data_IF_780981239222
#
_entry.id   IF_780981239222
#
_cell.length_a   1.000
_cell.length_b   1.000
_cell.length_c   1.000
_cell.angle_alpha   90.00
_cell.angle_beta   90.00
_cell.angle_gamma   90.00
#
_symmetry.space_group_name_H-M   'P 1'
#
loop_
_entity.id
_entity.type
_entity.pdbx_description
1 polymer ?
#
# COMPACT_ATOMS: atom_id res chain seq x y z
N UNK A 1 6.09 -6.55 -17.30
CA UNK A 1 7.49 -6.89 -16.27
C UNK A 1 8.26 -7.42 -15.88
N UNK A 2 8.57 -8.33 -16.95
CA UNK A 2 9.53 -9.35 -17.24
C UNK A 2 11.12 -8.88 -17.50
N UNK A 3 11.29 -7.54 -17.27
CA UNK A 3 12.74 -7.05 -17.29
C UNK A 3 13.23 -7.16 -15.98
N UNK A 4 14.48 -8.39 -15.89
CA UNK A 4 15.19 -8.74 -14.76
C UNK A 4 16.19 -7.74 -14.70
N UNK A 5 16.44 -6.75 -14.31
CA UNK A 5 17.73 -6.46 -13.81
C UNK A 5 17.81 -5.18 -12.77
N UNK A 6 18.23 -4.80 -12.19
CA UNK A 6 18.49 -4.02 -11.06
C UNK A 6 17.96 -2.53 -11.91
N UNK A 7 17.35 -2.08 -11.26
CA UNK A 7 16.80 -0.25 -11.82
C UNK A 7 16.88 1.02 -11.22
N UNK A 8 17.90 0.53 -9.71
CA UNK A 8 18.00 1.52 -8.90
C UNK A 8 19.32 1.76 -8.48
N UNK A 9 20.42 0.52 -8.17
CA UNK A 9 21.94 0.37 -7.92
C UNK A 9 22.07 1.31 -9.23
N UNK A 10 21.81 0.69 -10.75
CA UNK A 10 23.30 1.51 -11.31
C UNK A 10 22.97 3.23 -11.55
N UNK A 11 21.57 4.00 -10.99
CA UNK A 11 21.37 5.29 -11.18
C UNK A 11 21.77 5.72 -9.42
N UNK A 12 22.21 5.01 -8.87
CA UNK A 12 22.17 5.41 -6.83
C UNK A 12 22.74 6.37 -6.38
N UNK A 13 24.28 6.29 -7.03
CA UNK A 13 25.47 7.04 -6.79
C UNK A 13 25.19 7.03 -5.20
N UNK A 14 24.65 6.11 -4.49
CA UNK A 14 25.32 5.41 -3.09
C UNK A 14 25.84 4.08 -2.99
N UNK A 15 27.25 4.23 -2.17
CA UNK A 15 27.97 3.22 -1.80
C UNK A 15 27.92 2.56 -0.20
N UNK A 16 26.46 1.49 -0.49
CA UNK A 16 26.50 0.65 0.39
C UNK A 16 27.38 0.02 1.08
N UNK A 17 28.45 -0.60 0.52
CA UNK A 17 29.67 -0.85 0.97
C UNK A 17 30.19 -0.06 2.14
N UNK A 18 29.89 1.44 2.29
CA UNK A 18 30.42 2.02 2.85
C UNK A 18 28.99 2.66 4.28
N UNK A 19 28.52 2.35 3.55
CA UNK A 19 26.93 3.23 4.37
C UNK A 19 26.75 1.96 6.07
N UNK A 20 26.78 2.74 7.12
CA UNK A 20 26.44 2.06 8.21
C UNK A 20 25.17 1.59 8.67
N UNK A 21 24.17 2.56 8.38
CA UNK A 21 22.60 2.31 8.10
C UNK A 21 21.75 2.76 7.21
N UNK A 22 20.83 2.63 7.05
CA UNK A 22 19.68 3.29 5.94
C UNK A 22 18.78 3.49 6.27
N UNK A 23 18.11 4.67 5.75
CA UNK A 23 16.24 4.94 5.88
C UNK A 23 15.60 5.34 4.78
N UNK A 24 13.79 4.78 4.76
CA UNK A 24 13.53 5.62 3.57
C UNK A 24 12.35 5.41 4.29
N UNK A 25 11.40 6.67 3.34
CA UNK A 25 10.10 7.22 4.10
C UNK A 25 9.30 7.17 3.03
N UNK A 26 7.95 6.69 3.18
CA UNK A 26 6.96 6.53 2.16
C UNK A 26 5.37 7.78 2.44
N UNK A 27 5.45 8.24 1.52
CA UNK A 27 3.73 9.23 1.98
C UNK A 27 2.68 8.77 0.89
N UNK A 28 1.61 8.27 1.61
CA UNK A 28 0.49 7.70 1.42
C UNK A 28 -0.19 8.54 1.00
N UNK A 29 -0.80 8.49 -0.26
CA UNK A 29 -1.74 10.04 -0.75
C UNK A 29 -3.25 8.78 -0.98
N UNK A 30 -4.34 9.73 -0.51
CA UNK A 30 -5.69 9.04 -0.57
C UNK A 30 -6.63 9.68 -0.48
N UNK A 31 -7.79 9.92 -1.71
CA UNK A 31 -8.99 10.60 -1.88
C UNK A 31 -9.98 9.73 -2.29
N UNK A 32 -11.39 8.85 -1.66
CA UNK A 32 -12.23 8.44 -2.03
C UNK A 32 -12.76 9.45 -3.19
N UNK A 33 -13.59 8.75 -3.75
CA UNK A 33 -14.70 8.97 -5.21
C UNK A 33 -15.71 8.86 -4.15
N UNK A 34 -16.76 9.55 -4.63
CA UNK A 34 -17.89 10.12 -3.23
C UNK A 34 -19.29 10.34 -4.69
N UNK A 35 -19.89 9.94 -4.06
CA UNK A 35 -21.62 10.38 -5.19
C UNK A 35 -21.87 12.18 -4.49
N UNK A 36 -21.45 13.06 -4.49
CA UNK A 36 -21.28 14.45 -3.73
C UNK A 36 -21.42 15.04 -5.25
N UNK A 37 -21.44 15.62 -6.12
CA UNK A 37 -21.48 16.46 -7.40
C UNK A 37 -22.69 16.97 -7.60
N UNK A 38 -23.55 16.81 -6.78
CA UNK A 38 -24.87 17.73 -6.84
C UNK A 38 -25.78 17.32 -5.30
N UNK A 39 -27.03 18.09 -5.42
CA UNK A 39 -27.94 18.14 -4.32
C UNK A 39 -28.66 16.92 -3.66
N UNK A 40 -28.67 16.15 -4.82
CA UNK A 40 -29.30 14.90 -4.87
C UNK A 40 -28.27 13.64 -5.06
N UNK A 41 -28.82 13.07 -3.76
CA UNK A 41 -27.97 11.47 -3.72
C UNK A 41 -27.90 10.59 -5.06
N UNK A 42 -28.96 10.18 -5.24
CA UNK A 42 -29.08 9.42 -6.37
C UNK A 42 -28.62 10.12 -7.86
N UNK A 43 -28.78 11.36 -7.95
CA UNK A 43 -28.35 11.82 -9.16
C UNK A 43 -26.86 12.17 -9.25
N UNK A 44 -26.37 12.91 -8.13
CA UNK A 44 -25.03 13.50 -7.98
C UNK A 44 -23.90 12.51 -8.37
N UNK A 45 -23.07 13.09 -9.48
CA UNK A 45 -22.14 12.95 -9.84
C UNK A 45 -21.41 12.03 -9.27
N UNK A 46 -20.37 10.83 -9.35
CA UNK A 46 -19.06 10.60 -8.49
C UNK A 46 -17.95 11.85 -8.63
N UNK A 47 -17.56 11.98 -7.43
CA UNK A 47 -16.61 13.09 -7.61
C UNK A 47 -15.43 12.67 -6.74
N UNK A 48 -13.94 13.46 -6.80
CA UNK A 48 -13.27 13.22 -5.79
C UNK A 48 -13.93 13.73 -4.35
N UNK A 49 -13.39 13.39 -3.42
CA UNK A 49 -13.64 14.11 -1.86
C UNK A 49 -13.14 15.67 -1.97
N UNK A 50 -11.99 15.47 -2.57
CA UNK A 50 -11.31 16.57 -2.59
C UNK A 50 -11.75 17.64 -3.29
N UNK A 51 -12.30 17.52 -4.38
CA UNK A 51 -13.17 18.15 -5.17
C UNK A 51 -14.67 18.97 -4.33
N UNK A 52 -14.75 17.57 -3.39
CA UNK A 52 -16.03 17.99 -2.66
C UNK A 52 -15.53 19.01 -1.42
N UNK A 53 -14.35 18.79 -1.04
CA UNK A 53 -13.71 19.69 0.20
C UNK A 53 -13.64 21.24 -0.69
N UNK A 54 -13.39 21.02 -1.55
CA UNK A 54 -12.44 22.56 -2.30
C UNK A 54 -14.43 23.25 -2.29
N UNK A 55 -15.30 22.72 -3.03
CA UNK A 55 -16.01 23.13 -3.24
C UNK A 55 -17.24 23.58 -1.79
N UNK A 56 -17.04 23.02 -1.30
CA UNK A 56 -17.67 23.74 0.31
C UNK A 56 -16.56 23.56 1.54
N UNK A 57 -15.73 24.96 1.23
CA UNK A 57 -14.51 24.96 2.59
C UNK A 57 -14.79 25.22 3.59
N UNK A 58 -16.52 25.71 3.97
CA UNK A 58 -17.14 26.00 5.07
C UNK A 58 -16.95 24.87 6.26
N UNK A 59 -17.42 23.49 5.50
CA UNK A 59 -17.75 22.25 6.09
C UNK A 59 -16.53 21.76 6.92
N UNK A 60 -16.67 21.94 8.25
CA UNK A 60 -15.10 21.08 9.12
C UNK A 60 -13.94 21.58 8.80
N UNK A 61 -13.28 20.11 8.17
CA UNK A 61 -11.80 20.64 8.11
C UNK A 61 -11.73 20.52 6.52
N UNK A 62 -12.66 20.96 5.57
CA UNK A 62 -12.46 21.29 4.31
C UNK A 62 -11.66 22.71 3.63
N UNK A 63 -11.28 23.26 4.75
CA UNK A 63 -10.76 24.17 4.63
C UNK A 63 -9.06 24.26 4.01
N UNK A 64 -8.63 23.06 4.30
CA UNK A 64 -7.60 22.00 4.22
C UNK A 64 -7.39 21.90 2.95
N UNK A 65 -8.45 21.52 1.69
CA UNK A 65 -8.30 21.30 0.57
C UNK A 65 -6.93 21.57 -0.44
N UNK A 66 -6.90 23.26 -0.12
CA UNK A 66 -6.28 24.02 -0.89
C UNK A 66 -4.53 23.32 -0.49
N UNK A 67 -4.17 22.96 0.61
CA UNK A 67 -2.85 22.29 1.40
C UNK A 67 -3.06 21.33 0.88
N UNK A 68 -3.99 20.01 0.84
CA UNK A 68 -3.65 18.81 0.52
C UNK A 68 -3.39 18.94 -1.32
N UNK A 69 -3.80 19.86 -1.87
CA UNK A 69 -3.59 19.96 -3.34
C UNK A 69 -2.18 20.20 -3.43
N UNK A 70 -1.49 21.00 -2.89
CA UNK A 70 -0.18 21.33 -2.54
C UNK A 70 0.67 19.88 -2.27
N UNK A 71 -0.07 19.07 -1.10
CA UNK A 71 0.59 17.87 -0.57
C UNK A 71 1.24 17.01 -1.79
N UNK A 72 0.04 17.25 -2.75
CA UNK A 72 0.22 16.27 -3.21
C UNK A 72 1.45 16.10 -5.00
N UNK A 73 1.83 17.55 -4.90
CA UNK A 73 3.04 18.16 -5.59
C UNK A 73 4.06 18.20 -5.02
N UNK A 74 4.22 18.56 -4.24
CA UNK A 74 5.44 19.14 -2.97
C UNK A 74 6.60 18.55 -3.56
N UNK A 75 6.61 16.87 -3.49
CA UNK A 75 7.69 16.26 -4.00
C UNK A 75 8.06 16.82 -5.35
N UNK A 76 7.73 16.94 -6.26
CA UNK A 76 8.17 17.55 -7.15
C UNK A 76 8.78 19.08 -7.69
N UNK A 77 8.78 19.68 -6.38
CA UNK A 77 9.27 20.61 -5.82
C UNK A 77 10.71 20.35 -5.09
N UNK A 78 10.62 19.58 -3.85
CA UNK A 78 11.42 19.24 -3.20
C UNK A 78 12.99 18.38 -3.67
N UNK A 79 12.32 17.31 -4.50
CA UNK A 79 13.38 16.41 -5.33
C UNK A 79 14.52 17.33 -6.19
N UNK A 80 13.95 18.18 -7.12
CA UNK A 80 14.73 18.77 -8.06
C UNK A 80 15.49 19.87 -7.29
N UNK A 81 15.28 20.50 -5.84
CA UNK A 81 16.02 21.23 -5.35
C UNK A 81 17.15 21.20 -4.69
N UNK A 82 17.16 19.72 -4.50
CA UNK A 82 18.19 18.67 -3.31
C UNK A 82 19.19 18.52 -4.36
N UNK A 83 17.99 17.87 -5.35
CA UNK A 83 19.60 17.41 -6.16
C UNK A 83 20.37 18.57 -7.02
N UNK A 84 19.80 19.78 -7.22
CA UNK A 84 20.15 20.38 -7.87
C UNK A 84 21.47 21.38 -6.62
N UNK A 85 20.85 21.17 -5.42
CA UNK A 85 21.48 21.27 -4.32
C UNK A 85 23.29 20.26 -4.43
N UNK A 86 23.10 19.61 -5.29
CA UNK A 86 24.21 18.23 -5.31
C UNK A 86 23.62 16.91 -4.15
N UNK A 87 22.57 17.04 -3.43
CA UNK A 87 22.05 16.04 -2.28
C UNK A 87 21.35 15.13 -3.35
N UNK A 88 21.48 13.92 -2.72
CA UNK A 88 21.33 12.59 -3.17
C UNK A 88 19.31 12.54 -2.24
N UNK A 89 18.47 12.81 -2.13
CA UNK A 89 17.08 12.96 -1.66
C UNK A 89 16.39 11.20 -1.90
N UNK A 90 15.63 10.53 -1.21
CA UNK A 90 15.10 9.63 -1.61
C UNK A 90 13.39 9.38 -0.73
N UNK A 91 12.87 9.33 -1.59
CA UNK A 91 11.29 9.11 -1.06
C UNK A 91 10.34 7.95 -1.65
N UNK A 92 9.84 7.23 -1.36
CA UNK A 92 8.37 6.36 -2.13
C UNK A 92 7.10 7.34 -1.71
N UNK A 93 6.84 6.50 -2.62
CA UNK A 93 5.41 7.08 -2.74
C UNK A 93 4.14 6.46 -3.22
N UNK A 94 3.22 6.55 -2.43
CA UNK A 94 1.97 5.74 -2.73
C UNK A 94 0.76 6.53 -3.07
N UNK A 95 0.26 6.43 -3.99
CA UNK A 95 -0.79 7.35 -4.58
C UNK A 95 -1.86 6.08 -4.86
N UNK A 96 -3.06 6.02 -4.86
CA UNK A 96 -4.21 5.45 -4.61
C UNK A 96 -4.23 5.58 -6.29
N UNK A 97 -5.54 4.65 -6.46
CA UNK A 97 -5.60 4.97 -8.41
C UNK A 97 -6.81 6.24 -8.38
N UNK A 98 -7.57 6.00 -7.34
CA UNK A 98 -8.86 6.85 -7.06
C UNK A 98 -8.57 8.30 -6.99
N UNK A 99 -7.35 8.50 -5.93
CA UNK A 99 -6.63 9.85 -6.13
C UNK A 99 -6.57 10.49 -7.56
N UNK A 100 -5.17 9.49 -8.27
CA UNK A 100 -5.02 9.79 -9.30
C UNK A 100 -6.48 9.98 -10.73
N UNK A 101 -7.16 8.81 -10.62
CA UNK A 101 -8.57 9.77 -11.36
C UNK A 101 -9.09 11.14 -10.88
N UNK A 102 -9.57 10.92 -9.32
CA UNK A 102 -9.99 12.39 -9.04
C UNK A 102 -9.09 13.94 -9.24
N UNK A 103 -7.73 13.59 -9.37
CA UNK A 103 -6.90 14.64 -9.42
C UNK A 103 -7.15 14.95 -10.83
N UNK A 104 -7.06 14.28 -11.70
CA UNK A 104 -7.52 14.29 -13.29
C UNK A 104 -8.60 14.72 -13.95
N UNK A 105 -9.86 14.04 -13.26
CA UNK A 105 -11.08 14.84 -13.31
C UNK A 105 -11.13 16.41 -12.71
N UNK A 106 -10.35 16.53 -12.07
CA UNK A 106 -10.47 17.95 -11.83
C UNK A 106 -9.29 18.85 -12.07
N UNK A 107 -9.09 18.52 -13.36
CA UNK A 107 -8.07 19.36 -14.36
C UNK A 107 -6.57 19.73 -13.63
N UNK A 108 -6.16 18.93 -12.77
CA UNK A 108 -5.23 19.40 -11.58
C UNK A 108 -3.73 19.16 -12.30
N UNK A 109 -3.51 19.59 -13.34
CA UNK A 109 -2.35 19.02 -14.10
C UNK A 109 -1.17 19.45 -13.76
N UNK A 110 -1.08 20.76 -12.64
CA UNK A 110 0.15 21.12 -11.96
C UNK A 110 0.75 19.86 -11.48
N UNK A 111 -0.14 19.48 -10.58
CA UNK A 111 -0.01 17.91 -9.67
C UNK A 111 1.09 17.10 -10.78
N UNK A 112 0.44 16.76 -11.88
CA UNK A 112 0.82 15.44 -13.17
C UNK A 112 2.21 16.17 -13.04
N UNK A 113 2.33 17.17 -13.59
CA UNK A 113 4.12 17.79 -14.25
C UNK A 113 4.81 17.51 -12.92
N UNK A 114 4.26 17.77 -12.10
CA UNK A 114 5.29 17.47 -11.33
C UNK A 114 5.88 16.27 -10.61
N UNK A 115 4.52 15.71 -10.64
CA UNK A 115 4.97 13.85 -10.84
C UNK A 115 5.93 13.35 -11.69
N UNK A 116 5.37 13.94 -12.82
CA UNK A 116 6.11 13.31 -13.76
C UNK A 116 7.73 13.90 -14.24
N UNK A 117 7.98 15.18 -13.99
CA UNK A 117 9.35 15.84 -13.78
C UNK A 117 10.07 14.59 -12.94
N UNK A 118 9.37 14.46 -11.30
CA UNK A 118 10.69 13.29 -10.82
C UNK A 118 10.20 12.15 -11.21
N UNK A 119 9.60 11.81 -11.76
CA UNK A 119 9.51 9.98 -12.48
C UNK A 119 9.99 9.61 -13.39
N UNK A 120 9.99 10.57 -14.44
CA UNK A 120 10.99 10.13 -16.10
C UNK A 120 12.17 10.92 -16.15
N UNK A 121 11.90 12.27 -15.44
CA UNK A 121 13.54 12.73 -15.85
C UNK A 121 14.75 12.14 -15.34
N UNK A 122 15.85 11.42 -15.98
CA UNK A 122 16.67 11.10 -15.37
C UNK A 122 17.98 11.14 -14.24
N UNK A 123 17.45 12.59 -14.14
CA UNK A 123 18.41 13.78 -13.34
C UNK A 123 17.59 13.06 -11.73
N UNK A 124 16.07 12.81 -11.99
CA UNK A 124 15.19 12.87 -10.62
C UNK A 124 14.76 11.57 -10.43
N UNK A 125 14.75 10.76 -11.30
CA UNK A 125 13.75 9.23 -10.90
C UNK A 125 14.71 8.44 -10.28
N UNK A 126 16.01 8.58 -9.79
CA UNK A 126 16.08 7.87 -9.06
C UNK A 126 16.19 8.14 -7.67
N UNK A 127 15.41 9.15 -7.29
CA UNK A 127 15.12 9.81 -5.89
C UNK A 127 13.70 9.38 -5.39
N UNK A 128 13.31 9.00 -6.90
CA UNK A 128 11.65 8.26 -6.50
C UNK A 128 11.86 7.02 -6.44
N UNK A 129 10.61 6.71 -5.18
CA UNK A 129 10.52 4.68 -5.78
C UNK A 129 9.00 4.59 -5.56
N UNK A 130 8.60 4.44 -6.61
CA UNK A 130 6.66 4.32 -6.72
C UNK A 130 5.79 2.83 -5.68
N UNK A 131 5.36 2.91 -4.69
CA UNK A 131 4.69 2.04 -4.70
C UNK A 131 3.57 1.19 -4.88
N UNK A 132 3.05 0.28 -5.57
CA UNK A 132 1.90 -0.19 -6.06
C UNK A 132 0.75 -0.17 -4.89
N UNK A 133 -0.26 -0.07 -5.13
CA UNK A 133 -1.70 -0.51 -4.07
C UNK A 133 -2.66 -0.93 -4.93
N UNK A 134 -3.85 -0.94 -3.91
CA UNK A 134 -5.26 -0.73 -4.97
C UNK A 134 -5.36 0.19 -5.10
N UNK A 135 -6.30 0.09 -6.47
CA UNK A 135 -6.65 1.03 -7.43
C UNK A 135 -8.04 2.30 -6.25
N UNK A 136 -8.97 1.30 -5.78
CA UNK A 136 -9.48 2.26 -4.69
C UNK A 136 -9.21 1.93 -3.35
N UNK A 137 -8.63 1.52 -3.10
CA UNK A 137 -8.08 1.63 -1.07
C UNK A 137 -8.71 1.08 -0.55
N UNK A 138 -8.58 -0.66 -1.23
CA UNK A 138 -9.67 -1.48 -0.79
C UNK A 138 -8.61 -2.47 0.40
N UNK A 139 -9.27 -2.35 1.53
CA UNK A 139 -8.64 -3.25 2.41
C UNK A 139 -8.47 -5.05 2.03
N UNK A 140 -7.69 -5.32 1.99
CA UNK A 140 -7.07 -6.84 1.21
C UNK A 140 -8.06 -7.81 2.18
N UNK A 141 -8.07 -8.33 3.14
CA UNK A 141 -8.61 -9.16 4.43
C UNK A 141 -9.98 -9.19 4.08
N UNK A 142 -10.69 -8.19 4.38
CA UNK A 142 -12.31 -7.93 3.89
C UNK A 142 -12.68 -7.53 2.16
N UNK A 143 -11.83 -7.38 1.25
CA UNK A 143 -12.07 -7.67 -0.37
C UNK A 143 -11.85 -9.01 -0.52
N UNK A 144 -13.04 -9.09 -1.40
CA UNK A 144 -13.26 -10.52 -2.26
C UNK A 144 -11.78 -10.84 -3.18
N UNK A 145 -10.93 -11.76 -2.98
CA UNK A 145 -9.86 -12.24 -3.54
C UNK A 145 -9.97 -11.79 -5.47
N UNK A 146 -10.73 -12.07 -5.73
CA UNK A 146 -11.15 -11.83 -7.18
C UNK A 146 -10.98 -10.41 -7.54
N UNK A 147 -11.58 -9.37 -6.71
CA UNK A 147 -11.76 -8.18 -7.04
C UNK A 147 -10.34 -7.25 -6.15
N UNK A 148 -9.73 -8.02 -5.32
CA UNK A 148 -8.32 -7.65 -4.99
C UNK A 148 -7.55 -7.52 -6.31
N UNK A 149 -7.39 -8.56 -6.92
CA UNK A 149 -6.54 -8.80 -8.46
C UNK A 149 -7.39 -7.49 -8.92
N UNK A 150 -8.39 -7.30 -9.61
CA UNK A 150 -8.76 -6.20 -9.85
C UNK A 150 -8.74 -4.96 -10.07
N UNK A 151 -8.55 -4.35 -8.46
CA UNK A 151 -7.53 -3.34 -8.02
C UNK A 151 -6.08 -3.21 -8.37
N UNK A 152 -5.76 -4.20 -7.95
CA UNK A 152 -3.99 -4.09 -8.37
C UNK A 152 -3.77 -4.14 -10.01
N UNK A 153 -4.61 -4.72 -10.96
CA UNK A 153 -4.40 -4.67 -12.23
C UNK A 153 -5.17 -3.01 -12.57
N UNK A 154 -5.70 -2.63 -12.24
CA UNK A 154 -6.76 -1.13 -12.21
C UNK A 154 -5.27 -0.41 -11.89
N UNK A 155 -4.87 -0.17 -10.75
CA UNK A 155 -4.28 0.68 -10.59
C UNK A 155 -2.88 0.62 -11.49
N UNK A 156 -2.14 -0.64 -11.77
CA UNK A 156 -0.77 -0.39 -12.41
C UNK A 156 -1.33 0.17 -14.49
N UNK A 157 -2.57 -0.57 -14.84
CA UNK A 157 -2.96 -0.02 -16.06
C UNK A 157 -3.35 1.72 -15.77
N UNK A 158 -3.50 2.49 -14.92
CA UNK A 158 -4.14 3.96 -14.91
C UNK A 158 -2.47 4.33 -14.45
N UNK A 159 -1.51 3.81 -14.05
CA UNK A 159 -0.68 4.09 -13.64
C UNK A 159 0.65 4.36 -14.92
N UNK A 160 0.21 3.75 -15.35
CA UNK A 160 0.93 3.14 -17.07
C UNK A 160 0.20 4.04 -17.94
N UNK A 161 -0.93 4.32 -18.13
CA UNK A 161 -1.50 5.75 -18.36
C UNK A 161 -1.03 7.02 -18.49
N UNK A 162 -0.73 6.93 -17.01
CA UNK A 162 -0.06 8.55 -16.84
C UNK A 162 1.69 8.66 -17.02
N UNK A 163 2.35 7.83 -16.15
CA UNK A 163 3.80 7.83 -16.39
C UNK A 163 4.58 6.71 -17.53
N UNK A 164 3.67 5.79 -18.40
CA UNK A 164 4.17 5.04 -19.02
C UNK A 164 4.49 3.62 -18.50
N UNK A 165 4.76 2.91 -19.39
CA UNK A 165 5.24 1.27 -19.18
C UNK A 165 6.63 1.10 -18.34
N UNK A 166 7.45 2.01 -18.99
CA UNK A 166 9.00 2.25 -18.16
C UNK A 166 9.00 2.26 -17.20
N UNK A 167 8.35 3.55 -16.94
CA UNK A 167 8.20 4.15 -15.28
C UNK A 167 7.42 2.43 -14.40
N UNK A 168 5.71 1.85 -14.94
CA UNK A 168 5.87 0.92 -14.44
C UNK A 168 6.39 -0.15 -14.15
N UNK A 169 7.69 -0.40 -14.81
CA UNK A 169 9.04 -1.60 -14.94
C UNK A 169 9.28 -1.32 -13.74
N UNK A 170 9.56 0.06 -12.78
CA UNK A 170 10.87 0.27 -11.67
C UNK A 170 9.27 0.12 -10.58
N UNK A 171 8.14 0.05 -10.96
CA UNK A 171 7.73 -0.75 -9.49
C UNK A 171 7.76 -1.88 -9.00
N UNK A 172 8.26 -1.91 -7.74
CA UNK A 172 8.66 -3.41 -7.39
C UNK A 172 8.19 -3.60 -6.18
N UNK A 173 7.83 -2.32 -5.06
CA UNK A 173 7.32 -2.72 -3.85
C UNK A 173 5.43 -2.50 -3.95
N UNK A 174 4.77 -2.90 -3.05
CA UNK A 174 3.77 -2.89 -2.47
C UNK A 174 3.37 -2.38 -1.76
N UNK A 175 2.31 -1.08 -1.54
CA UNK A 175 1.99 -0.67 -0.22
C UNK A 175 0.28 -1.20 0.32
N UNK A 176 0.01 -2.38 0.98
CA UNK A 176 -1.22 -2.76 1.64
C UNK A 176 -2.02 -1.66 1.78
N UNK A 177 -3.22 -0.92 1.18
CA UNK A 177 -4.09 -0.26 1.90
C UNK A 177 -4.05 -0.61 3.12
N UNK A 178 -3.96 0.41 4.59
CA UNK A 178 -4.37 0.49 5.58
C UNK A 178 -3.31 -0.34 6.32
N UNK A 179 -2.11 -0.82 5.53
CA UNK A 179 -1.22 -2.00 5.91
C UNK A 179 -1.79 -3.09 6.13
N UNK A 180 -2.99 -3.51 5.84
CA UNK A 180 -3.26 -4.42 5.95
C UNK A 180 -3.34 -5.87 5.47
N UNK A 181 -2.59 -6.68 6.11
CA UNK A 181 -1.96 -8.11 6.22
C UNK A 181 -3.20 -8.92 6.02
N UNK A 182 -3.81 -9.59 5.40
CA UNK A 182 -4.65 -11.31 5.50
C UNK A 182 -3.86 -12.10 6.13
N UNK A 183 -4.39 -12.46 6.96
CA UNK A 183 -3.71 -13.73 8.18
C UNK A 183 -4.60 -15.46 7.90
N UNK A 184 -6.07 -14.81 6.90
CA UNK A 184 -6.79 -16.42 6.70
C UNK A 184 -6.10 -16.90 5.75
N UNK A 185 -5.32 -18.16 5.84
CA UNK A 185 -4.93 -18.77 4.96
C UNK A 185 -4.84 -19.04 3.22
N UNK A 186 -5.96 -19.25 3.32
CA UNK A 186 -6.13 -19.28 1.37
C UNK A 186 -6.18 -17.77 1.20
N UNK A 187 -6.64 -16.53 1.98
CA UNK A 187 -6.55 -15.54 1.60
C UNK A 187 -5.38 -14.38 1.49
N UNK A 188 -4.47 -14.75 2.64
CA UNK A 188 -2.93 -14.24 2.25
C UNK A 188 -2.26 -15.08 1.02
N UNK A 189 -2.44 -16.68 0.82
CA UNK A 189 -1.42 -17.35 -0.08
C UNK A 189 -2.25 -16.74 -1.81
N UNK A 190 -3.31 -16.72 -1.68
CA UNK A 190 -3.81 -15.76 -2.81
C UNK A 190 -3.71 -14.26 -3.00
N UNK A 191 -3.40 -13.59 -1.91
CA UNK A 191 -2.83 -12.13 -2.04
C UNK A 191 -1.47 -11.83 -2.45
N UNK A 192 -0.89 -12.56 -1.46
CA UNK A 192 0.81 -12.87 -2.08
C UNK A 192 0.89 -13.31 -3.29
N UNK A 193 0.34 -14.34 -3.74
CA UNK A 193 0.25 -14.71 -5.56
C UNK A 193 -0.36 -13.80 -6.41
N UNK A 194 -0.88 -13.00 -5.91
CA UNK A 194 -1.89 -11.71 -6.85
C UNK A 194 0.11 -10.78 -7.30
N UNK A 195 0.58 -10.37 -5.60
CA UNK A 195 1.07 -9.82 -6.03
C UNK A 195 2.40 -9.76 -6.48
N UNK A 196 2.54 -11.04 -6.49
CA UNK A 196 4.28 -11.98 -7.57
C UNK A 196 3.85 -12.20 -9.14
N UNK A 197 2.65 -12.29 -9.47
CA UNK A 197 2.09 -12.20 -10.71
C UNK A 197 2.02 -10.98 -11.58
N UNK A 198 1.82 -10.10 -10.47
CA UNK A 198 1.40 -8.59 -11.17
C UNK A 198 3.08 -7.99 -10.98
N UNK A 199 3.95 -8.93 -10.57
CA UNK A 199 5.67 -8.21 -10.68
C UNK A 199 6.22 -7.97 -9.92
N UNK A 200 5.40 -7.75 -8.76
CA UNK A 200 5.74 -7.30 -7.58
C UNK A 200 6.75 -8.00 -6.40
N UNK A 201 7.84 -7.33 -6.04
CA UNK A 201 9.00 -8.23 -5.46
C UNK A 201 9.24 -8.44 -3.98
N UNK A 202 8.79 -7.30 -3.38
CA UNK A 202 8.60 -6.58 -2.17
C UNK A 202 7.00 -6.17 -1.25
N UNK A 203 6.95 -6.11 -0.08
CA UNK A 203 5.81 -5.32 0.42
C UNK A 203 6.16 -5.17 2.07
N UNK A 204 5.41 -3.59 2.04
CA UNK A 204 5.41 -3.22 3.24
C UNK A 204 4.79 -3.94 4.39
N UNK A 205 4.92 -4.09 5.59
CA UNK A 205 4.05 -4.82 6.67
C UNK A 205 3.98 -4.67 7.73
N UNK A 206 3.10 -4.46 8.78
CA UNK A 206 3.43 -3.66 10.51
C UNK A 206 3.91 -4.72 10.76
N UNK A 207 4.40 -4.64 11.75
CA UNK A 207 5.54 -5.24 13.03
C UNK A 207 4.60 -5.96 13.55
N UNK A 208 3.83 -5.93 14.04
CA UNK A 208 2.57 -6.63 14.81
C UNK A 208 1.49 -7.28 14.06
N UNK A 209 1.70 -7.21 12.61
CA UNK A 209 1.00 -8.14 11.69
C UNK A 209 1.59 -9.36 10.92
N UNK A 210 2.76 -9.88 11.62
CA UNK A 210 3.57 -10.85 11.33
C UNK A 210 3.81 -11.61 12.24
N UNK A 211 4.14 -12.59 12.46
CA UNK A 211 4.94 -13.15 13.44
C UNK A 211 6.09 -14.61 13.08
N UNK A 212 6.95 -14.71 13.69
CA UNK A 212 8.25 -15.75 12.99
C UNK A 212 7.42 -16.95 12.83
N UNK A 213 8.03 -17.88 11.90
CA UNK A 213 7.06 -18.83 11.59
C UNK A 213 7.42 -20.33 12.46
N UNK A 214 9.04 -20.21 12.89
CA UNK A 214 8.81 -21.37 14.03
C UNK A 214 8.83 -21.27 15.11
N UNK A 215 8.60 -20.27 16.02
CA UNK A 215 7.52 -20.12 17.17
C UNK A 215 6.38 -19.50 17.23
N UNK A 216 6.21 -18.67 16.68
CA UNK A 216 4.76 -17.40 16.32
C UNK A 216 5.53 -16.49 17.26
N UNK A 217 6.59 -16.33 17.61
CA UNK A 217 6.56 -15.00 18.29
C UNK A 217 6.91 -13.94 17.72
N UNK A 218 7.20 -12.57 17.99
CA UNK A 218 7.04 -11.50 17.19
C UNK A 218 8.99 -10.85 16.56
N UNK A 219 8.75 -10.46 16.29
CA UNK A 219 10.02 -9.95 15.27
C UNK A 219 11.20 -9.26 15.82
N UNK A 220 12.55 -10.33 15.72
CA UNK A 220 13.52 -9.81 16.64
C UNK A 220 14.15 -8.56 15.86
N UNK A 221 14.44 -8.45 14.34
CA UNK A 221 15.16 -7.34 13.75
C UNK A 221 14.19 -7.07 12.64
N UNK A 222 13.40 -6.10 13.38
CA UNK A 222 12.36 -5.32 12.23
C UNK A 222 13.08 -4.44 11.18
N UNK A 223 14.49 -4.37 11.07
CA UNK A 223 15.18 -3.58 10.53
C UNK A 223 16.07 -4.11 9.14
N UNK A 224 15.46 -5.48 9.01
CA UNK A 224 16.48 -6.11 8.08
C UNK A 224 14.74 -6.47 7.15
N UNK A 225 15.22 -6.97 5.98
CA UNK A 225 14.07 -7.09 4.79
C UNK A 225 14.21 -9.27 5.68
N UNK A 226 12.72 -9.35 5.33
CA UNK A 226 11.80 -10.29 6.14
C UNK A 226 11.31 -11.46 4.40
N UNK A 227 11.42 -12.46 4.83
CA UNK A 227 10.90 -13.64 3.98
C UNK A 227 9.47 -13.70 4.27
N UNK A 228 8.30 -13.32 3.84
CA UNK A 228 6.95 -13.38 3.88
C UNK A 228 6.65 -14.60 3.34
N UNK A 229 6.13 -15.86 3.99
CA UNK A 229 5.59 -17.05 3.86
C UNK A 229 3.86 -17.27 3.70
N UNK A 230 3.48 -17.39 2.59
CA UNK A 230 1.96 -17.49 2.30
C UNK A 230 1.91 -18.97 2.31
N UNK A 231 0.98 -19.62 3.02
CA UNK A 231 0.59 -21.24 3.07
C UNK A 231 -0.73 -21.53 3.17
N UNK A 232 -1.07 -22.34 1.75
CA UNK A 232 -2.72 -22.60 2.14
C UNK A 232 -3.12 -23.86 2.83
N UNK A 233 -4.54 -24.46 2.43
CA UNK A 233 -4.24 -25.75 3.39
C UNK A 233 -3.87 -26.81 2.55
N UNK A 234 -3.71 -26.26 1.35
CA UNK A 234 -2.79 -27.96 0.58
C UNK A 234 -1.71 -28.35 0.49
N UNK A 235 -0.96 -26.93 1.12
CA UNK A 235 0.16 -27.32 1.56
C UNK A 235 1.52 -26.31 0.84
N UNK A 236 0.76 -25.60 -0.26
CA UNK A 236 0.91 -25.07 -1.43
C UNK A 236 1.59 -23.75 -0.70
N UNK A 237 2.64 -22.98 -1.13
CA UNK A 237 3.44 -21.77 -0.83
C UNK A 237 4.05 -20.90 -1.44
N UNK A 238 3.23 -19.75 -1.14
CA UNK A 238 4.54 -18.82 -2.35
C UNK A 238 5.39 -17.56 -0.86
N UNK A 239 6.11 -16.79 -1.70
CA UNK A 239 7.25 -16.13 -0.91
C UNK A 239 7.53 -14.53 -1.71
N UNK A 240 7.17 -13.76 -0.56
CA UNK A 240 7.56 -12.59 -1.49
C UNK A 240 8.58 -11.60 -0.13
N UNK A 241 9.33 -11.16 -0.42
CA UNK A 241 10.16 -10.55 0.42
C UNK A 241 9.30 -9.18 1.38
N UNK A 242 9.34 -8.87 2.72
CA UNK A 242 8.31 -8.44 3.86
C UNK A 242 9.55 -7.00 4.52
N UNK A 243 9.18 -5.92 4.53
CA UNK A 243 9.79 -4.78 4.89
C UNK A 243 8.59 -4.44 5.67
N UNK A 244 9.91 -3.98 7.08
CA UNK A 244 8.20 -4.29 8.08
C UNK A 244 8.69 -2.48 8.26
N UNK A 245 7.15 -1.91 8.63
CA UNK A 245 6.99 -0.70 9.20
C UNK A 245 6.77 -1.00 10.90
N UNK A 246 8.00 -0.51 11.45
CA UNK A 246 8.27 -0.56 13.38
C UNK A 246 6.99 -0.09 13.37
N UNK A 247 6.90 0.13 14.95
CA UNK A 247 5.13 0.15 15.56
C UNK A 247 5.26 1.74 15.69
N UNK A 248 3.88 2.27 15.45
CA UNK A 248 3.93 3.75 15.70
C UNK A 248 3.29 3.66 14.46
N UNK A 249 1.70 4.59 14.44
CA UNK A 249 0.55 4.80 13.50
C UNK A 249 0.81 6.04 12.88
N UNK A 250 1.68 6.86 14.25
CA UNK A 250 2.15 8.40 14.01
C UNK A 250 2.12 8.78 12.43
N UNK A 251 1.52 10.19 12.09
CA UNK A 251 2.19 10.57 11.32
C UNK A 251 3.12 11.80 11.51
N UNK A 252 3.56 11.79 12.93
CA UNK A 252 4.70 12.65 13.40
C UNK A 252 6.05 11.82 13.18
N UNK A 253 5.84 10.22 13.42
CA UNK A 253 7.36 9.22 12.49
C UNK A 253 7.69 9.99 11.24
N UNK A 254 6.77 9.76 9.97
CA UNK A 254 7.47 10.60 8.92
C UNK A 254 7.52 11.98 9.07
N UNK A 255 6.44 12.72 9.17
CA UNK A 255 6.72 14.12 9.77
C UNK A 255 7.80 14.73 10.44
N UNK A 256 8.32 14.23 11.13
CA UNK A 256 9.43 14.80 11.97
C UNK A 256 10.79 13.57 11.59
N UNK A 257 11.13 12.92 10.52
CA UNK A 257 11.95 12.37 9.92
C UNK A 257 12.81 11.42 10.66
N UNK A 258 11.73 10.73 11.62
CA UNK A 258 12.88 9.82 12.76
C UNK A 258 13.12 8.70 12.60
N UNK A 259 13.14 7.67 11.17
CA UNK A 259 13.27 6.75 10.32
C UNK A 259 15.49 7.40 10.50
N UNK A 260 15.41 8.26 9.98
CA UNK A 260 16.54 8.95 9.90
C UNK A 260 17.12 9.18 11.72
N UNK A 261 16.71 9.27 12.46
CA UNK A 261 17.13 9.17 13.92
C UNK A 261 17.40 8.05 14.23
N UNK A 262 16.24 7.01 14.24
CA UNK A 262 16.63 5.80 14.94
C UNK A 262 18.06 5.18 13.83
N UNK A 263 17.89 5.21 12.36
CA UNK A 263 18.71 4.78 11.89
C UNK A 263 20.25 5.25 12.08
N UNK A 264 20.06 6.40 12.43
CA UNK A 264 21.74 7.04 13.25
C UNK A 264 22.41 5.94 14.36
N UNK A 265 21.51 5.33 14.96
CA UNK A 265 21.31 4.58 16.59
C UNK A 265 22.19 3.32 16.10
N UNK A 266 21.78 2.58 14.37
CA UNK A 266 22.35 1.63 14.34
C UNK A 266 23.32 1.15 13.25
N UNK A 267 23.97 -0.04 14.10
CA UNK A 267 25.41 -0.55 13.11
C UNK A 267 24.69 -1.48 12.19
N UNK A 268 26.19 -1.76 11.43
CA UNK A 268 25.94 -2.86 10.44
C UNK A 268 25.62 -4.68 10.93
N UNK A 269 25.19 -5.06 10.32
CA UNK A 269 25.24 -6.50 10.72
C UNK A 269 25.40 -7.90 10.02
N UNK A 270 25.57 -8.92 10.61
CA UNK A 270 26.47 -10.20 9.82
C UNK A 270 25.39 -10.47 9.18
N UNK A 271 24.83 -11.34 7.82
CA UNK A 271 24.05 -12.09 7.30
C UNK A 271 24.67 -12.66 6.09
N UNK A 272 24.41 -14.15 6.19
CA UNK A 272 24.90 -14.80 5.32
C UNK A 272 26.33 -14.71 4.71
N UNK A 273 26.79 -14.62 5.53
CA UNK A 273 28.47 -14.13 5.71
C UNK A 273 28.99 -12.72 5.28
N UNK A 274 27.88 -12.47 5.06
CA UNK A 274 28.25 -10.66 4.74
C UNK A 274 27.84 -9.42 5.61
N UNK A 275 28.28 -8.45 5.80
CA UNK A 275 28.63 -7.10 6.51
C UNK A 275 27.22 -6.43 5.92
N UNK A 276 25.98 -6.00 6.13
CA UNK A 276 25.10 -5.60 5.23
C UNK A 276 24.20 -4.56 6.62
N UNK A 277 24.43 -2.99 6.05
CA UNK A 277 23.57 -2.06 6.61
C UNK A 277 21.93 -2.61 7.04
N UNK A 278 21.68 -2.20 8.06
CA UNK A 278 20.15 -1.83 8.47
C UNK A 278 19.06 -0.85 7.80
N UNK A 279 18.27 -0.92 7.51
CA UNK A 279 17.28 0.20 7.09
C UNK A 279 16.03 0.28 7.76
N UNK A 280 16.02 1.27 7.87
CA UNK A 280 14.66 1.93 8.82
C UNK A 280 13.57 2.27 7.63
N UNK A 281 11.85 1.36 8.00
CA UNK A 281 11.26 2.18 6.88
C UNK A 281 10.24 2.37 7.97
N UNK A 282 9.22 3.70 7.15
CA UNK A 282 8.17 4.34 7.71
C UNK A 282 7.51 4.58 6.29
N UNK A 283 6.29 4.44 6.97
CA UNK A 283 4.61 5.15 5.59
C UNK A 283 3.91 5.64 6.84
N UNK A 284 3.49 7.08 6.31
CA UNK A 284 2.46 7.74 6.64
C UNK A 284 1.35 8.48 5.78
N UNK A 285 0.41 9.12 6.07
CA UNK A 285 -0.45 10.45 5.28
C UNK A 285 0.19 11.03 4.77
N UNK A 286 0.30 11.01 3.76
CA UNK A 286 1.10 12.44 2.82
C UNK A 286 0.51 13.80 3.02
N UNK A 287 -0.84 14.16 3.37
CA UNK A 287 -1.59 14.53 3.04
C UNK A 287 -2.27 15.52 5.05
N UNK A 288 -1.96 14.56 5.70
CA UNK A 288 -2.90 14.50 7.22
C UNK A 288 -2.13 15.75 8.31
N UNK A 289 -3.43 16.32 8.77
CA UNK A 289 -2.66 17.18 9.67
C UNK A 289 -1.93 17.99 9.38
N UNK A 290 -1.75 19.08 11.00
CA UNK A 290 -0.55 19.93 10.79
C UNK A 290 0.70 19.24 10.84
N UNK A 291 1.46 18.45 11.44
CA UNK A 291 2.80 17.71 10.70
C UNK A 291 2.75 17.87 9.34
N UNK A 292 2.41 16.83 9.09
CA UNK A 292 2.77 16.74 7.39
C UNK A 292 2.01 18.18 6.69
N UNK A 293 1.53 18.88 6.97
CA UNK A 293 2.00 20.02 6.32
C UNK A 293 2.49 21.21 6.67
N UNK A 294 3.11 21.18 8.19
CA UNK A 294 4.04 22.89 8.35
C UNK A 294 5.39 22.06 9.13
N UNK A 295 5.08 21.10 9.77
CA UNK A 295 6.55 20.37 10.35
C UNK A 295 7.61 19.56 9.01
N UNK A 296 6.73 18.72 8.14
CA UNK A 296 7.45 17.64 7.33
C UNK A 296 8.47 18.18 6.26
N UNK A 297 7.66 19.92 5.31
CA UNK A 297 8.50 20.19 4.65
C UNK A 297 10.13 20.39 4.88
N UNK A 298 10.00 21.85 6.15
CA UNK A 298 11.42 22.00 6.53
C UNK A 298 12.20 21.16 6.60
N UNK A 299 11.72 19.88 7.52
CA UNK A 299 12.50 18.79 8.17
C UNK A 299 12.99 17.60 6.73
N UNK A 300 12.23 17.67 6.36
CA UNK A 300 12.60 16.72 4.93
C UNK A 300 13.63 17.25 4.08
N UNK A 301 13.54 18.79 3.95
CA UNK A 301 14.79 19.37 3.31
C UNK A 301 16.20 19.20 4.12
N UNK A 302 16.11 19.73 5.69
CA UNK A 302 16.94 19.65 6.53
C UNK A 302 17.96 18.11 6.74
N UNK A 303 17.26 17.17 6.72
CA UNK A 303 17.32 15.93 6.72
C UNK A 303 17.50 14.89 5.78
N UNK A 304 17.46 15.80 4.36
CA UNK A 304 17.83 15.27 3.13
C UNK A 304 19.29 15.71 3.23
N UNK A 305 19.52 16.67 3.39
CA UNK A 305 20.74 17.45 3.23
C UNK A 305 22.25 17.05 4.06
N UNK A 306 21.22 16.77 5.55
CA UNK A 306 22.54 16.22 6.21
C UNK A 306 22.72 14.85 6.28
N UNK A 307 21.71 13.71 5.25
CA UNK A 307 22.02 12.49 5.56
C UNK A 307 22.87 11.96 4.11
N UNK A 308 22.82 13.16 3.20
CA UNK A 308 23.46 12.96 2.05
C UNK A 308 24.80 12.89 1.98
N UNK A 309 25.24 13.27 2.99
CA UNK A 309 26.75 13.20 3.58
C UNK A 309 27.57 12.52 4.73
N UNK A 310 26.74 11.99 5.45
CA UNK A 310 26.67 10.93 6.17
C UNK A 310 26.41 9.58 5.65
N UNK A 311 27.02 8.79 6.63
CA UNK A 311 26.97 7.33 6.53
C UNK A 311 25.70 6.57 6.96
N UNK A 312 24.98 7.69 7.63
CA UNK A 312 23.51 6.79 7.73
C UNK A 312 22.48 7.98 6.27
N UNK A 313 22.29 7.14 5.25
CA UNK A 313 21.75 7.42 3.67
C UNK A 313 20.50 7.02 3.60
N UNK A 314 19.37 8.53 2.99
CA UNK A 314 18.26 7.80 2.65
C UNK A 314 18.45 6.71 1.39
N UNK A 315 17.90 5.83 1.43
CA UNK A 315 17.40 4.81 0.19
C UNK A 315 16.31 4.45 -0.35
N UNK A 316 15.89 4.04 -1.24
CA UNK A 316 14.61 3.28 -1.90
C UNK A 316 14.86 2.16 -1.14
N UNK A 317 13.66 1.66 -0.88
CA UNK A 317 13.48 -0.07 -0.83
C UNK A 317 14.29 -0.64 -1.74
N UNK A 318 13.34 -0.67 -3.09
CA UNK A 318 14.33 -1.67 -4.25
C UNK A 318 15.61 -1.73 -4.48
N UNK A 319 16.30 -0.13 -4.52
CA UNK A 319 17.50 0.43 -4.08
C UNK A 319 18.46 -0.52 -3.45
N UNK A 320 18.19 -0.44 -2.12
CA UNK A 320 18.74 -1.33 -0.99
C UNK A 320 18.52 -3.23 -1.17
N UNK A 321 17.66 -3.45 -1.66
CA UNK A 321 17.34 -4.94 -2.11
C UNK A 321 18.39 -5.43 -2.98
N UNK A 322 18.49 -4.45 -4.07
CA UNK A 322 18.86 -5.09 -5.68
C UNK A 322 20.40 -4.61 -5.35
N UNK A 323 20.96 -3.99 -3.86
CA UNK A 323 22.28 -4.10 -3.65
C UNK A 323 22.21 -5.16 -2.68
N UNK A 324 21.73 -5.84 -1.65
CA UNK A 324 21.61 -6.99 -0.97
C UNK A 324 21.69 -8.01 -2.07
N UNK A 325 20.59 -8.51 -3.44
CA UNK A 325 21.23 -9.05 -4.34
C UNK A 325 22.41 -9.08 -4.52
N UNK A 326 23.06 -8.08 -4.95
CA UNK A 326 24.37 -7.92 -5.74
C UNK A 326 25.40 -8.42 -4.97
N UNK A 327 25.45 -8.45 -4.13
CA UNK A 327 26.48 -8.84 -3.01
C UNK A 327 26.28 -10.47 -2.28
N UNK A 328 24.73 -11.07 -3.54
CA UNK A 328 25.03 -12.43 -3.25
C UNK A 328 23.70 -12.87 -1.75
N UNK A 329 23.40 -11.65 -1.10
CA UNK A 329 22.15 -12.12 -0.50
C UNK A 329 20.59 -12.33 -1.05
N UNK A 330 20.09 -14.09 -0.99
CA UNK A 330 18.65 -13.99 -1.58
C UNK A 330 17.72 -14.20 -0.38
N UNK A 331 16.50 -14.00 -1.17
CA UNK A 331 15.28 -14.43 -0.23
C UNK A 331 15.12 -15.33 0.61
N UNK A 332 16.28 -16.65 0.60
CA UNK A 332 16.26 -17.78 1.56
C UNK A 332 16.86 -17.28 2.37
N UNK A 333 17.77 -16.72 2.44
CA UNK A 333 18.84 -15.93 3.38
C UNK A 333 18.29 -15.04 4.99
N UNK A 334 16.50 -13.97 3.78
CA UNK A 334 16.02 -13.71 5.09
C UNK A 334 15.11 -14.33 6.00
N UNK A 335 15.30 -13.49 7.13
CA UNK A 335 14.54 -14.34 8.54
C UNK A 335 13.32 -14.60 7.94
N UNK A 336 12.21 -15.99 8.19
CA UNK A 336 10.91 -15.83 8.03
C UNK A 336 9.84 -15.40 8.92
N UNK A 337 9.22 -14.89 8.18
CA UNK A 337 7.87 -14.49 9.23
C UNK A 337 6.13 -14.92 8.27
N UNK A 338 5.39 -14.99 8.65
CA UNK A 338 3.73 -15.57 8.28
C UNK A 338 2.92 -14.29 9.28
N UNK A 339 1.72 -14.33 8.83
CA UNK A 339 1.12 -13.31 9.25
C UNK A 339 0.50 -13.87 10.52
N UNK A 340 0.33 -12.89 11.30
CA UNK A 340 -0.10 -12.94 12.84
C UNK A 340 -1.26 -13.94 13.03
N UNK A 341 -0.92 -14.69 14.33
CA UNK A 341 -2.12 -16.35 14.44
C UNK A 341 -1.91 -17.65 13.90
N UNK A 342 -0.85 -17.93 12.51
CA UNK A 342 -1.04 -18.50 11.63
C UNK A 342 0.06 -20.01 11.96
N UNK A 343 0.62 -19.46 13.30
CA UNK A 343 1.17 -20.40 13.83
C UNK A 343 0.37 -21.97 14.92
N UNK A 344 -0.29 -21.02 15.53
CA UNK A 344 -1.30 -21.73 16.07
C UNK A 344 -2.67 -22.55 14.70
N UNK A 345 -2.43 -22.62 13.46
CA UNK A 345 -3.67 -22.84 12.80
C UNK A 345 -2.82 -24.17 12.27
N UNK A 346 -1.41 -23.65 11.83
CA UNK A 346 -0.22 -25.05 11.31
C UNK A 346 0.17 -25.81 11.90
N UNK A 347 0.45 -25.58 13.47
CA UNK A 347 -0.07 -26.78 14.69
C UNK A 347 -0.79 -27.65 15.01
N UNK A 348 -2.17 -27.06 14.09
CA UNK A 348 -3.54 -28.38 14.19
C UNK A 348 -3.28 -28.75 13.18
N UNK A 349 -2.96 -28.14 11.82
CA UNK A 349 -3.74 -28.95 10.65
C UNK A 349 -2.92 -29.70 9.77
N UNK A 350 -1.51 -29.50 10.26
CA UNK A 350 -0.08 -30.39 9.45
C UNK A 350 -0.14 -30.20 8.59
N UNK A 351 0.92 -30.77 7.28
CA UNK A 351 2.00 -30.04 5.92
C UNK A 351 0.39 -30.47 5.31
N UNK A 352 -0.30 -30.85 4.88
CA UNK A 352 -1.56 -30.85 4.17
C UNK A 352 -2.88 -31.39 4.50
N UNK A 353 -3.74 -30.71 4.28
CA UNK A 353 -5.16 -30.63 4.11
C UNK A 353 -6.10 -30.27 2.85
N UNK A 354 -7.40 -29.85 3.99
CA UNK A 354 -8.43 -29.52 3.05
C UNK A 354 -9.14 -28.19 3.34
N UNK A 355 -9.96 -27.65 2.63
CA UNK A 355 -10.18 -25.79 3.33
C UNK A 355 -11.33 -26.11 4.25
N UNK A 356 -11.83 -27.96 3.71
CA UNK A 356 -12.96 -28.25 4.88
C UNK A 356 -12.16 -28.33 6.76
N UNK A 357 -10.97 -28.66 6.61
CA UNK A 357 -10.33 -29.13 7.67
C UNK A 357 -9.64 -27.76 8.19
N UNK A 358 -9.30 -27.04 7.64
CA UNK A 358 -8.77 -25.88 8.08
C UNK A 358 -10.05 -24.88 8.12
N UNK A 359 -11.29 -24.78 7.87
CA UNK A 359 -12.59 -24.01 8.56
C UNK A 359 -12.95 -24.55 9.68
N UNK A 360 -12.77 -25.84 10.18
CA UNK A 360 -13.19 -26.66 11.11
C UNK A 360 -11.49 -26.40 12.46
N UNK A 361 -10.56 -25.89 11.69
CA UNK A 361 -9.66 -26.01 13.04
C UNK A 361 -9.58 -24.32 13.36
N UNK A 362 -9.84 -23.53 12.31
CA UNK A 362 -10.21 -22.03 12.61
C UNK A 362 -11.55 -21.72 13.46
N UNK A 363 -12.63 -22.58 13.39
CA UNK A 363 -14.13 -22.66 14.03
C UNK A 363 -13.30 -23.47 15.52
N UNK A 364 -12.21 -23.94 16.22
CA UNK A 364 -12.21 -24.28 17.32
C UNK A 364 -11.44 -23.56 17.72
N UNK A 365 -10.66 -22.96 17.15
CA UNK A 365 -9.67 -22.04 17.82
C UNK A 365 -9.74 -20.88 18.11
N UNK A 366 -11.26 -20.62 17.28
CA UNK A 366 -12.39 -18.99 17.72
C UNK A 366 -13.23 -19.29 19.40
N UNK A 367 -13.49 -21.06 19.24
CA UNK A 367 -13.91 -21.52 20.45
C UNK A 367 -13.49 -21.11 22.09
N UNK A 368 -12.11 -21.35 21.60
CA UNK A 368 -11.19 -21.92 22.55
C UNK A 368 -10.53 -20.39 22.98
N UNK A 369 -10.16 -19.44 22.04
CA UNK A 369 -9.69 -18.09 22.12
C UNK A 369 -10.46 -16.65 21.49
N UNK A 370 -11.08 -16.40 22.42
CA UNK A 370 -12.03 -15.31 21.27
C UNK A 370 -11.12 -14.10 20.91
N UNK A 371 -9.67 -14.28 21.24
CA UNK A 371 -8.86 -13.40 20.83
C UNK A 371 -8.40 -13.44 19.54
N UNK A 372 -8.43 -15.05 19.34
CA UNK A 372 -8.14 -15.50 17.93
C UNK A 372 -8.60 -15.14 16.41
N UNK A 373 -8.31 -14.55 15.63
CA UNK A 373 -9.25 -14.59 14.33
C UNK A 373 -8.13 -14.60 13.30
N UNK A 374 -9.15 -14.16 12.16
CA UNK A 374 -8.24 -14.20 10.57
C UNK A 374 -8.82 -13.19 9.84
N UNK A 375 -9.51 -12.05 10.15
CA UNK A 375 -9.75 -10.89 9.40
C UNK A 375 -8.67 -10.28 9.08
N UNK A 376 -7.08 -10.65 9.41
CA UNK A 376 -6.50 -9.64 8.97
C UNK A 376 -5.70 -8.85 10.16
N UNK A 377 -5.13 -8.11 10.41
CA UNK A 377 -4.05 -7.47 11.06
C UNK A 377 -3.68 -5.53 9.99
N UNK A 378 -3.73 -4.60 10.94
CA UNK A 378 -3.51 -3.66 10.05
C UNK A 378 -2.61 -2.39 10.75
N UNK A 379 -2.41 -0.68 10.35
CA UNK A 379 -1.43 -0.20 11.03
C UNK A 379 -2.27 -0.13 12.28
N UNK A 380 -3.58 -0.17 13.24
CA UNK A 380 -4.00 -0.49 13.98
C UNK A 380 -4.01 -1.71 14.52
N UNK A 381 -4.00 -2.00 15.87
CA UNK A 381 -3.92 -3.84 17.09
C UNK A 381 -5.67 -3.50 16.94
N UNK A 382 -6.35 -2.55 16.61
CA UNK A 382 -7.72 -3.14 16.42
C UNK A 382 -8.25 -3.50 15.34
N UNK A 383 -8.87 -4.59 15.40
CA UNK A 383 -9.09 -5.52 13.75
C UNK A 383 -10.79 -5.07 14.00
N UNK A 384 -11.90 -4.56 14.92
CA UNK A 384 -13.26 -4.30 14.82
C UNK A 384 -13.43 -3.07 13.16
N UNK A 385 -12.30 -2.10 12.97
CA UNK A 385 -12.36 -1.90 11.90
C UNK A 385 -12.34 -2.70 10.29
N UNK A 386 -12.01 -3.69 10.33
CA UNK A 386 -11.30 -4.48 9.00
C UNK A 386 -12.95 -5.21 9.09
N UNK A 387 -13.27 -5.55 9.93
CA UNK A 387 -14.84 -6.87 10.18
C UNK A 387 -16.14 -6.27 10.76
N UNK A 388 -15.53 -4.75 11.26
CA UNK A 388 -16.68 -4.24 11.55
C UNK A 388 -17.70 -3.59 10.30
N UNK A 389 -18.85 -2.71 10.78
CA UNK A 389 -19.35 -2.27 9.71
C UNK A 389 -20.28 -3.13 8.32
N UNK A 390 -20.88 -3.88 9.18
CA UNK A 390 -22.00 -4.85 8.45
C UNK A 390 -22.70 -4.23 7.12
N UNK A 391 -23.31 -3.13 7.84
CA UNK A 391 -23.71 -2.08 6.57
C UNK A 391 -23.34 -1.41 5.58
N UNK A 392 -22.16 -1.67 5.76
CA UNK A 392 -21.23 -1.49 4.17
C UNK A 392 -20.66 -2.86 3.78
N UNK A 393 -20.10 -3.75 4.49
CA UNK A 393 -19.43 -4.57 3.63
C UNK A 393 -20.83 -5.95 3.06
N UNK A 394 -22.07 -6.36 4.02
CA UNK A 394 -22.75 -6.74 2.97
C UNK A 394 -23.51 -6.38 1.71
N UNK A 395 -23.70 -4.87 1.72
CA UNK A 395 -24.02 -4.73 0.09
C UNK A 395 -22.71 -4.40 -0.81
N UNK A 396 -21.66 -4.35 -0.06
CA UNK A 396 -20.36 -4.40 -1.23
C UNK A 396 -20.24 -5.78 -1.71
N UNK A 397 -20.32 -7.11 -0.76
CA UNK A 397 -19.97 -8.35 -1.19
C UNK A 397 -21.42 -8.85 -1.80
N UNK A 398 -22.31 -8.87 -1.88
CA UNK A 398 -23.58 -8.84 -2.70
C UNK A 398 -23.23 -8.25 -4.23
N UNK A 399 -22.62 -7.14 -4.30
CA UNK A 399 -22.33 -6.36 -5.44
C UNK A 399 -21.45 -7.00 -6.73
N UNK A 400 -20.02 -7.66 -5.40
CA UNK A 400 -19.16 -8.08 -5.99
C UNK A 400 -19.59 -9.71 -6.34
N UNK A 401 -19.90 -10.14 -6.41
CA UNK A 401 -20.69 -11.53 -6.16
C UNK A 401 -21.61 -11.67 -7.71
N UNK A 402 -22.35 -10.86 -8.06
CA UNK A 402 -22.99 -10.04 -8.89
C UNK A 402 -22.22 -10.17 -9.73
N UNK A 403 -21.24 -9.22 -9.71
CA UNK A 403 -20.22 -8.20 -10.54
C UNK A 403 -19.44 -9.77 -11.20
N UNK A 404 -19.08 -10.52 -10.62
CA UNK A 404 -18.47 -11.65 -10.77
C UNK A 404 -19.34 -12.68 -12.00
N UNK A 405 -20.78 -13.06 -11.54
CA UNK A 405 -21.81 -13.66 -12.14
C UNK A 405 -22.29 -12.86 -13.69
N UNK A 406 -22.46 -11.84 -13.03
CA UNK A 406 -22.90 -11.02 -15.05
C UNK A 406 -21.88 -10.71 -16.09
N UNK A 407 -20.76 -10.43 -15.43
CA UNK A 407 -19.50 -10.08 -16.32
C UNK A 407 -18.83 -11.34 -16.63
N UNK A 408 -19.05 -12.76 -16.57
CA UNK A 408 -18.32 -13.91 -16.72
C UNK A 408 -18.40 -13.46 -18.61
N UNK A 409 -17.22 -14.05 -19.23
CA UNK A 409 -17.21 -14.19 -20.39
C UNK A 409 -17.05 -12.53 -21.39
N UNK A 410 -17.25 -11.44 -20.49
CA UNK A 410 -17.37 -10.38 -21.16
C UNK A 410 -16.06 -9.78 -20.89
N UNK A 411 -15.35 -9.22 -22.45
CA UNK A 411 -14.09 -8.25 -22.76
C UNK A 411 -14.36 -7.01 -21.53
N UNK A 412 -12.58 -6.98 -21.44
CA UNK A 412 -12.89 -6.09 -20.64
C UNK A 412 -12.61 -4.70 -21.09
N UNK A 413 -12.47 -5.21 -22.29
CA UNK A 413 -12.42 -3.69 -23.47
C UNK A 413 -13.84 -3.33 -23.44
N UNK A 414 -14.77 -3.58 -22.96
CA UNK A 414 -15.94 -3.35 -23.27
C UNK A 414 -16.42 -2.20 -22.43
N UNK A 415 -17.10 -1.07 -22.91
CA UNK A 415 -17.83 -0.03 -22.18
C UNK A 415 -18.28 -0.34 -20.59
N UNK A 416 -19.23 -1.27 -21.12
CA UNK A 416 -20.33 -1.81 -19.87
C UNK A 416 -19.19 -2.58 -19.16
N UNK A 417 -18.36 -3.77 -19.40
CA UNK A 417 -17.51 -3.90 -18.44
C UNK A 417 -16.73 -2.96 -17.24
N UNK A 418 -16.14 -1.75 -18.27
CA UNK A 418 -15.33 -1.20 -17.65
C UNK A 418 -16.00 -0.01 -16.33
N UNK A 419 -17.53 0.28 -16.86
CA UNK A 419 -18.85 0.82 -16.23
C UNK A 419 -18.73 0.34 -14.77
N UNK A 420 -18.90 -0.88 -15.04
CA UNK A 420 -19.24 -2.22 -13.84
C UNK A 420 -18.20 -2.04 -12.82
N UNK A 421 -17.07 -2.06 -13.71
CA UNK A 421 -16.10 -2.38 -12.51
C UNK A 421 -15.53 -1.08 -12.16
N UNK A 422 -15.55 0.16 -12.43
CA UNK A 422 -15.35 1.68 -11.99
C UNK A 422 -16.46 1.86 -10.92
N UNK A 423 -17.55 1.15 -10.60
CA UNK A 423 -18.76 0.94 -9.70
C UNK A 423 -18.15 0.19 -8.63
N UNK A 424 -17.97 -1.00 -8.76
CA UNK A 424 -17.08 -1.99 -7.75
C UNK A 424 -16.25 -1.65 -7.13
N UNK A 425 -15.02 -1.25 -8.11
CA UNK A 425 -13.72 -0.84 -7.39
C UNK A 425 -13.97 0.36 -6.48
N UNK A 426 -15.12 1.30 -6.79
CA UNK A 426 -15.20 2.76 -5.72
C UNK A 426 -16.04 2.24 -4.57
N UNK A 427 -16.87 1.17 -4.73
CA UNK A 427 -17.31 0.88 -3.61
C UNK A 427 -16.20 0.44 -2.16
N UNK A 428 -15.46 -0.12 -2.77
CA UNK A 428 -14.20 -1.00 -1.96
C UNK A 428 -13.19 -0.40 -0.85
N UNK A 429 -13.98 0.93 -0.97
CA UNK A 429 -12.60 1.63 -0.72
C UNK A 429 -13.10 1.91 1.05
N UNK A 430 -11.24 1.92 1.57
CA UNK A 430 -11.55 1.98 3.20
C UNK A 430 -12.01 2.65 3.98
N UNK A 431 -12.23 4.10 3.37
CA UNK A 431 -12.99 4.91 4.18
C UNK A 431 -14.40 4.84 3.90
N UNK A 432 -15.10 4.00 3.25
CA UNK A 432 -16.63 3.82 3.68
C UNK A 432 -16.98 2.95 4.55
N UNK A 433 -15.62 2.41 5.34
CA UNK A 433 -15.56 1.56 6.33
C UNK A 433 -15.20 2.19 8.33
N UNK A 434 -13.95 3.59 7.67
CA UNK A 434 -13.22 4.23 8.55
C UNK A 434 -14.04 5.34 8.57
N UNK A 435 -14.91 5.55 7.84
CA UNK A 435 -15.81 7.02 8.06
C UNK A 435 -17.48 6.47 8.32
N UNK A 436 -17.52 5.05 8.62
CA UNK A 436 -18.53 3.98 8.35
C UNK A 436 -19.92 4.32 9.11
N UNK A 437 -20.12 5.54 9.32
CA UNK A 437 -21.85 6.14 9.73
C UNK A 437 -22.18 7.39 8.73
N UNK A 438 -23.62 7.68 8.91
CA UNK A 438 -24.50 8.75 8.64
C UNK A 438 -24.03 8.84 6.79
N UNK A 439 -23.54 9.89 6.67
CA UNK A 439 -23.91 9.87 4.60
C UNK A 439 -22.92 8.70 4.09
N UNK A 440 -21.19 8.47 4.92
CA UNK A 440 -20.69 7.89 4.14
C UNK A 440 -20.75 6.39 4.03
N UNK A 441 -22.07 5.57 4.96
CA UNK A 441 -22.78 4.54 4.84
C UNK A 441 -23.47 4.76 3.22
N UNK A 442 -24.09 5.92 3.19
CA UNK A 442 -25.03 6.08 2.25
C UNK A 442 -24.61 6.46 1.14
N UNK A 443 -23.30 6.71 0.86
CA UNK A 443 -22.24 6.91 -0.28
C UNK A 443 -22.18 5.07 -0.96
N UNK A 444 -21.56 4.30 0.00
CA UNK A 444 -20.86 3.41 -0.30
C UNK A 444 -22.50 2.42 -0.83
N UNK A 445 -24.06 2.86 0.08
CA UNK A 445 -25.01 2.30 -0.41
C UNK A 445 -25.35 2.61 -1.98
N UNK A 446 -25.23 3.80 -2.21
CA UNK A 446 -25.53 4.26 -3.31
C UNK A 446 -24.81 4.21 -4.64
N UNK A 447 -23.38 3.77 -4.09
CA UNK A 447 -22.76 3.65 -5.35
C UNK A 447 -22.82 2.07 -5.56
N UNK A 448 -23.03 0.98 -4.66
CA UNK A 448 -23.58 -0.07 -4.93
C UNK A 448 -24.82 -0.01 -5.63
N UNK A 449 -25.63 0.37 -4.99
CA UNK A 449 -27.20 0.76 -6.18
C UNK A 449 -26.67 0.53 -7.57
N UNK A 450 -26.02 1.88 -7.72
CA UNK A 450 -25.52 2.43 -9.39
C UNK A 450 -24.64 1.44 -10.07
N UNK A 451 -23.86 0.58 -8.92
CA UNK A 451 -23.26 -0.98 -9.78
C UNK A 451 -24.26 -1.98 -10.18
N UNK A 452 -25.37 -2.26 -9.52
CA UNK A 452 -25.98 -3.27 -9.68
C UNK A 452 -27.28 -2.82 -10.58
N UNK A 453 -27.90 -1.70 -10.80
CA UNK A 453 -28.31 -0.59 -12.11
C UNK A 453 -27.79 -1.05 -13.20
N UNK A 454 -26.46 -1.21 -13.62
CA UNK A 454 -25.37 -1.13 -14.15
C UNK A 454 -26.07 -2.46 -14.73
N UNK A 455 -25.59 -3.42 -13.67
CA UNK A 455 -25.43 -4.99 -13.72
C UNK A 455 -26.50 -5.75 -14.15
N UNK A 456 -27.80 -4.86 -13.90
CA UNK A 456 -29.09 -5.68 -14.30
C UNK A 456 -29.50 -5.13 -16.20
N UNK A 457 -28.83 -3.68 -16.35
CA UNK A 457 -29.53 -3.13 -17.42
C UNK A 457 -28.91 -3.38 -18.53
N UNK A 458 -27.35 -3.22 -18.22
CA UNK A 458 -26.19 -2.97 -19.46
C UNK A 458 -25.99 -5.19 -19.52
N UNK A 459 -25.78 -6.23 -18.96
CA UNK A 459 -25.05 -7.29 -18.76
C UNK A 459 -26.77 -8.61 -19.04
#
# INVERSE_FOLDING_TARGET
MARRGPYYVPESGVDFSRVRSAFSIALHMHQPLIPAGGSDLHTAAIVSNLKYMMDNPQIGDNHNASVFHWCYKRMGEFIPQLVEEGKKPRVMLDYSGCLLYGLRAMGLNDVFDNLKRITLDPAYRRSVEWLGTAWGHAVAPSTPVQDFRLHVNAWQHYFAAIFGLDALTRVRGFSPPEMALPNHPEVCYEFVRTLKNSGYRWILVQEHTVERVDDGAGIRHPHLPHRLVARNARGDTVNITAIIKTQGSDTKLVGQMQPYYEAKGLARVERAGRSIPLLVTQISDGENGGVMMNEFPPKYLSVMREASDSDTVPANVTEYLEYLDSIGIKEEDLPAVQPILQKRIWDRLGPRSSAEKLENVLEQLRKEDHRFHVEGGSWTNNISWVRGYGDVLGPIEQTSARFAEKTAGVPTSEHRYRNALFHLLTTQTSCYRYWGAGIWTDYAREICRRANDILDYDF
#
